data_IF_231233308533
#
_entry.id   IF_231233308533
#
_cell.length_a   1.000
_cell.length_b   1.000
_cell.length_c   1.000
_cell.angle_alpha   90.00
_cell.angle_beta   90.00
_cell.angle_gamma   90.00
#
_symmetry.space_group_name_H-M   'P 1'
#
loop_
_entity.id
_entity.type
_entity.pdbx_description
1 polymer ?
#
# COMPACT_ATOMS: atom_id res chain seq x y z
N UNK A 1 -6.03 7.96 -0.58
CA UNK A 1 -5.87 8.49 0.54
C UNK A 1 -5.91 8.09 2.36
N UNK A 2 -7.00 8.27 2.52
CA UNK A 2 -7.05 6.95 3.89
C UNK A 2 -6.17 5.89 4.73
N UNK A 3 -5.85 5.09 3.27
CA UNK A 3 -5.40 3.42 3.28
C UNK A 3 -4.27 4.03 3.38
N UNK A 4 -3.64 5.22 2.29
CA UNK A 4 -1.79 5.77 2.41
C UNK A 4 -1.96 6.49 4.32
N UNK A 5 -2.87 6.39 4.06
CA UNK A 5 -2.53 7.16 6.01
C UNK A 5 -2.35 5.93 6.95
N UNK A 6 -3.10 5.25 6.87
CA UNK A 6 -3.53 3.87 7.87
C UNK A 6 -1.54 3.66 7.74
N UNK A 7 -1.31 2.87 6.25
CA UNK A 7 0.16 2.50 6.40
C UNK A 7 0.66 2.97 6.84
N UNK A 8 1.27 4.46 6.55
CA UNK A 8 1.98 5.22 7.35
C UNK A 8 1.58 5.45 8.74
N UNK A 9 1.20 5.45 9.55
CA UNK A 9 0.72 5.53 10.81
C UNK A 9 0.28 4.26 11.35
N UNK A 10 0.56 3.08 11.06
CA UNK A 10 0.72 1.96 11.60
C UNK A 10 2.33 1.58 11.50
N UNK A 11 2.99 1.78 10.31
CA UNK A 11 4.28 1.69 10.45
C UNK A 11 5.27 2.87 11.62
N UNK A 12 4.64 3.95 11.68
CA UNK A 12 4.97 5.24 12.53
C UNK A 12 4.90 4.51 13.93
N UNK A 13 3.80 4.43 14.02
CA UNK A 13 3.21 4.09 15.79
C UNK A 13 3.74 2.53 16.10
N UNK A 14 4.11 1.39 15.37
CA UNK A 14 5.06 0.27 15.43
C UNK A 14 6.18 0.95 15.91
N UNK A 15 6.89 1.41 14.94
CA UNK A 15 8.29 1.82 15.15
C UNK A 15 8.40 2.54 16.59
N UNK A 16 7.49 3.50 16.56
CA UNK A 16 7.13 4.21 18.46
C UNK A 16 7.16 2.97 19.45
N UNK A 17 6.80 1.95 19.24
CA UNK A 17 6.48 1.01 20.51
C UNK A 17 7.44 0.32 20.16
N UNK A 18 8.37 0.16 19.30
CA UNK A 18 9.90 -0.63 19.06
C UNK A 18 11.26 -0.01 20.32
N UNK A 19 11.11 1.25 19.94
CA UNK A 19 12.17 2.17 20.08
C UNK A 19 11.60 3.39 21.31
N UNK A 20 10.51 3.26 21.42
CA UNK A 20 9.62 4.10 22.56
C UNK A 20 9.92 5.84 22.35
N UNK A 21 9.38 6.31 23.48
CA UNK A 21 9.23 7.88 23.13
C UNK A 21 10.69 8.80 23.27
N UNK A 22 11.33 8.67 23.80
CA UNK A 22 12.72 9.03 24.15
C UNK A 22 13.60 9.02 23.15
N UNK A 23 13.66 8.10 22.06
CA UNK A 23 14.17 8.45 20.85
C UNK A 23 13.26 8.72 19.91
N UNK A 24 12.19 8.59 19.27
CA UNK A 24 11.07 9.09 18.86
C UNK A 24 10.91 10.07 18.84
N UNK A 25 10.79 11.17 19.46
CA UNK A 25 10.61 12.59 19.62
C UNK A 25 11.83 13.23 19.44
N UNK A 26 13.42 12.92 19.45
CA UNK A 26 14.37 12.91 19.20
C UNK A 26 15.06 13.37 18.14
N UNK A 27 16.41 13.83 17.70
CA UNK A 27 16.96 14.00 16.74
C UNK A 27 16.79 12.74 15.56
N UNK A 28 17.19 11.27 16.21
CA UNK A 28 17.32 10.41 15.39
C UNK A 28 18.21 10.11 14.60
N UNK A 29 19.54 10.76 14.89
CA UNK A 29 20.90 10.79 13.99
C UNK A 29 21.27 9.12 14.13
N UNK A 30 21.31 8.46 15.13
CA UNK A 30 21.30 7.72 15.01
C UNK A 30 20.46 6.55 14.25
N UNK A 31 21.08 5.54 13.64
CA UNK A 31 19.88 4.53 12.63
C UNK A 31 19.56 3.74 13.39
N UNK A 32 18.17 3.08 13.71
CA UNK A 32 18.09 2.11 14.53
C UNK A 32 16.74 1.13 13.47
N UNK A 33 17.50 -0.11 13.44
CA UNK A 33 16.29 -1.14 12.24
C UNK A 33 15.29 -1.70 12.96
N UNK A 34 14.66 -1.45 12.19
CA UNK A 34 12.76 -2.29 12.47
C UNK A 34 12.89 -3.59 12.31
N UNK A 35 12.65 -4.22 13.42
CA UNK A 35 12.13 -5.41 13.90
C UNK A 35 11.15 -6.44 14.25
N UNK A 36 11.38 -7.60 13.87
CA UNK A 36 9.61 -8.69 13.99
C UNK A 36 8.76 -7.53 13.73
N UNK A 37 7.71 -7.62 13.78
CA UNK A 37 6.83 -6.63 13.45
C UNK A 37 6.72 -5.27 13.62
N UNK A 38 7.18 -4.21 13.57
CA UNK A 38 7.70 -3.24 13.44
C UNK A 38 8.66 -3.31 11.86
N UNK A 39 9.31 -4.15 11.67
CA UNK A 39 10.25 -4.57 10.05
C UNK A 39 8.93 -5.10 9.07
N UNK A 40 7.66 -5.87 9.80
CA UNK A 40 6.48 -6.39 9.09
C UNK A 40 5.78 -4.89 8.10
N UNK A 41 5.88 -4.22 9.29
CA UNK A 41 4.71 -3.04 9.18
C UNK A 41 5.41 -1.88 7.96
N UNK A 42 6.72 -1.77 8.30
CA UNK A 42 7.91 -0.99 6.80
C UNK A 42 7.63 -1.96 5.66
N UNK A 43 7.60 -3.06 5.84
CA UNK A 43 7.69 -3.74 4.38
C UNK A 43 6.28 -3.58 3.68
N UNK A 44 5.89 -3.72 4.43
CA UNK A 44 4.16 -3.31 3.69
C UNK A 44 3.95 -1.64 3.54
N UNK A 45 4.45 -0.91 4.22
CA UNK A 45 4.38 0.39 3.77
C UNK A 45 5.22 0.88 2.25
N UNK A 46 6.46 0.34 2.33
CA UNK A 46 7.12 0.33 1.44
C UNK A 46 6.82 0.38 -0.19
N UNK A 47 5.90 -1.06 0.08
CA UNK A 47 5.42 -1.90 -0.87
C UNK A 47 3.96 -1.61 -1.25
N UNK A 48 3.35 -0.36 -0.33
CA UNK A 48 2.42 0.00 -0.94
C UNK A 48 2.99 1.37 -1.66
N UNK A 49 3.45 1.98 -1.23
CA UNK A 49 4.75 3.60 -1.55
C UNK A 49 4.96 2.97 -3.58
N UNK A 50 5.56 1.85 -3.64
CA UNK A 50 6.00 1.38 -4.49
C UNK A 50 4.40 1.46 -5.99
N UNK A 51 3.67 0.72 -5.61
CA UNK A 51 2.41 0.57 -6.39
C UNK A 51 1.16 2.04 -6.29
N UNK A 52 0.98 2.39 -4.85
CA UNK A 52 0.17 3.66 -4.95
C UNK A 52 0.34 4.76 -5.60
N UNK A 53 0.83 5.43 -6.25
CA UNK A 53 1.87 6.37 -7.05
C UNK A 53 0.97 6.15 -8.78
N UNK A 54 1.48 4.86 -8.95
CA UNK A 54 1.52 3.89 -10.39
C UNK A 54 -0.84 4.45 -10.05
N UNK A 55 -1.11 4.02 -9.47
CA UNK A 55 -2.15 3.78 -9.58
C UNK A 55 -2.84 5.14 -9.52
N UNK A 56 -2.68 5.72 -8.49
CA UNK A 56 -3.72 7.22 -8.39
C UNK A 56 -2.79 7.49 -9.53
N UNK A 57 -1.93 7.98 -10.13
CA UNK A 57 -1.70 8.89 -11.46
C UNK A 57 -2.43 8.11 -12.64
N UNK A 58 -2.81 6.99 -12.59
CA UNK A 58 -3.43 6.32 -13.59
C UNK A 58 -4.87 6.43 -13.43
N UNK A 59 -5.72 6.74 -12.54
CA UNK A 59 -7.38 6.87 -12.15
C UNK A 59 -6.94 8.28 -12.27
N UNK A 60 -5.81 9.35 -12.10
CA UNK A 60 -6.21 11.21 -12.69
C UNK A 60 -5.87 10.78 -14.53
N UNK A 61 -5.32 9.97 -14.80
CA UNK A 61 -4.97 10.46 -16.46
C UNK A 61 -6.86 9.69 -17.10
N UNK A 62 -7.06 8.55 -16.24
CA UNK A 62 -8.37 8.19 -16.63
C UNK A 62 -9.48 9.16 -16.79
N UNK A 63 -9.27 9.84 -15.50
CA UNK A 63 -10.58 10.99 -15.03
C UNK A 63 -10.20 12.22 -16.22
N UNK A 64 -8.96 12.93 -16.48
CA UNK A 64 -8.52 13.81 -16.50
C UNK A 64 -9.01 14.11 -18.47
N UNK A 65 -8.68 12.68 -18.65
CA UNK A 65 -8.94 12.20 -20.47
C UNK A 65 -10.30 11.76 -20.28
N UNK A 66 -11.29 11.57 -19.88
CA UNK A 66 -12.92 11.22 -19.45
C UNK A 66 -12.98 10.01 -20.32
N UNK A 67 -11.90 8.94 -20.12
CA UNK A 67 -11.33 7.28 -20.70
C UNK A 67 -11.83 6.57 -19.54
N UNK A 68 -12.40 7.02 -18.29
CA UNK A 68 -13.12 5.90 -16.92
C UNK A 68 -14.35 5.39 -17.65
N UNK A 69 -14.30 4.29 -17.28
CA UNK A 69 -15.55 2.98 -17.60
C UNK A 69 -15.44 1.71 -16.57
N UNK A 70 -15.93 0.97 -17.14
CA UNK A 70 -16.34 -0.41 -16.24
C UNK A 70 -15.19 -0.96 -16.07
N UNK A 71 -14.14 -0.86 -16.54
CA UNK A 71 -12.46 -1.42 -16.28
C UNK A 71 -12.02 -0.93 -15.47
N UNK A 72 -12.23 0.59 -15.54
CA UNK A 72 -11.48 1.09 -14.92
C UNK A 72 -11.88 1.03 -13.70
N UNK A 73 -13.50 1.09 -12.90
CA UNK A 73 -13.99 1.00 -12.11
C UNK A 73 -13.67 -0.13 -10.96
N UNK A 74 -13.79 -1.56 -12.36
CA UNK A 74 -13.47 -2.94 -11.18
C UNK A 74 -12.02 -2.79 -11.20
N UNK A 75 -11.28 -1.99 -11.96
CA UNK A 75 -10.37 -2.42 -11.43
C UNK A 75 -9.42 -1.56 -9.99
N UNK A 76 -9.96 0.04 -10.33
CA UNK A 76 -10.20 -0.05 -8.95
C UNK A 76 -10.64 -0.23 -7.18
N UNK A 77 -11.52 -1.58 -7.51
CA UNK A 77 -12.15 -2.03 -6.41
C UNK A 77 -11.12 -2.85 -6.37
N UNK A 78 -10.67 -3.65 -7.67
CA UNK A 78 -9.51 -4.95 -7.14
C UNK A 78 -8.37 -4.57 -6.39
N UNK A 79 -8.04 -2.96 -6.74
CA UNK A 79 -6.58 -2.21 -6.43
C UNK A 79 -6.79 -1.67 -4.91
N UNK A 80 -8.03 -1.66 -4.79
CA UNK A 80 -8.67 -0.82 -3.28
C UNK A 80 -8.59 -2.30 -1.72
N UNK A 81 -9.32 -3.25 -2.61
CA UNK A 81 -9.57 -4.20 -2.14
C UNK A 81 -8.68 -5.05 -1.73
N UNK A 82 -7.79 -5.55 -2.86
CA UNK A 82 -6.13 -6.10 -2.61
C UNK A 82 -5.51 -5.24 -1.32
N UNK A 83 -5.09 -4.35 -1.34
CA UNK A 83 -4.64 -3.28 -0.71
C UNK A 83 -4.96 -3.30 0.48
N UNK A 84 -6.63 -3.77 0.89
CA UNK A 84 -6.95 -3.29 2.54
C UNK A 84 -6.20 -4.99 3.04
N UNK A 85 -6.72 -6.09 2.03
CA UNK A 85 -6.43 -7.40 2.59
C UNK A 85 -4.92 -7.64 2.82
N UNK A 86 -3.96 -6.81 2.17
CA UNK A 86 -2.54 -7.14 1.84
C UNK A 86 -1.94 -7.00 3.31
N UNK A 87 -2.50 -5.42 3.89
CA UNK A 87 -1.68 -5.20 5.09
C UNK A 87 -2.29 -6.24 6.53
N UNK A 88 -3.10 -6.82 7.00
CA UNK A 88 -3.23 -8.05 7.73
C UNK A 88 -2.45 -8.81 7.10
N UNK A 89 -2.27 -9.56 5.63
CA UNK A 89 -2.19 -10.88 4.84
C UNK A 89 -0.30 -10.50 5.04
N UNK A 90 0.20 -9.75 5.26
CA UNK A 90 1.47 -9.13 5.05
C UNK A 90 1.94 -9.48 6.93
N UNK A 91 1.17 -9.39 7.71
CA UNK A 91 1.06 -9.20 9.60
C UNK A 91 0.62 -10.46 10.50
N UNK A 92 0.34 -11.37 9.16
CA UNK A 92 0.28 -12.65 9.58
C UNK A 92 1.00 -13.46 9.42
N UNK A 93 2.05 -13.78 8.87
CA UNK A 93 3.22 -14.25 8.38
C UNK A 93 2.85 -15.55 7.69
N UNK A 94 0.96 -15.53 6.71
CA UNK A 94 0.71 -16.69 6.24
C UNK A 94 1.31 -17.18 4.78
N UNK A 95 2.19 -18.19 4.87
CA UNK A 95 2.65 -18.33 3.17
C UNK A 95 1.40 -17.54 1.95
N UNK A 96 2.22 -17.11 0.72
CA UNK A 96 1.20 -16.89 -0.30
C UNK A 96 0.31 -15.66 -0.06
N UNK A 97 -0.49 -15.54 1.28
CA UNK A 97 -1.61 -14.95 1.90
C UNK A 97 -1.49 -13.13 1.10
N UNK A 98 -0.07 -12.78 1.27
CA UNK A 98 0.08 -11.58 0.93
C UNK A 98 0.77 -11.36 -0.87
N UNK A 99 1.12 -12.09 -1.19
CA UNK A 99 0.80 -12.24 -2.43
C UNK A 99 -0.27 -12.56 -3.62
N UNK A 100 -1.13 -13.36 -3.12
CA UNK A 100 -2.66 -13.85 -3.88
C UNK A 100 -3.03 -12.02 -3.51
N UNK A 101 -2.74 -11.49 -2.47
CA UNK A 101 -3.53 -9.83 -2.17
C UNK A 101 -2.91 -8.78 -2.97
N UNK A 102 -1.58 -9.09 -3.36
CA UNK A 102 -0.64 -8.39 -4.30
C UNK A 102 -1.61 -8.12 -5.65
N UNK A 103 -1.54 -9.80 -6.39
CA UNK A 103 -1.86 -10.18 -7.66
C UNK A 103 -3.27 -9.45 -8.14
N UNK A 104 -3.99 -9.31 -6.58
CA UNK A 104 -5.18 -9.29 -6.79
C UNK A 104 -5.11 -7.68 -7.20
N UNK A 105 -4.10 -6.29 -6.50
CA UNK A 105 -4.34 -5.04 -6.85
C UNK A 105 -3.59 -4.77 -7.95
N UNK A 106 -2.80 -5.91 -8.25
CA UNK A 106 -1.56 -5.40 -10.05
C UNK A 106 -2.70 -6.25 -10.90
N UNK A 107 -3.56 -7.09 -10.73
CA UNK A 107 -5.05 -7.11 -12.09
C UNK A 107 -5.59 -5.53 -12.39
N UNK A 108 -5.77 -4.96 -11.33
CA UNK A 108 -6.53 -4.08 -11.16
C UNK A 108 -6.07 -2.95 -11.62
N UNK A 109 -4.95 -2.68 -11.79
CA UNK A 109 -4.14 -1.56 -12.06
C UNK A 109 -3.92 -1.77 -13.73
N UNK A 110 -3.94 -3.16 -14.69
CA UNK A 110 -3.57 -3.77 -15.65
C UNK A 110 -5.24 -3.31 -16.08
N UNK A 111 -6.09 -3.67 -15.30
CA UNK A 111 -7.55 -3.13 -16.24
C UNK A 111 -7.98 -2.33 -16.26
N UNK A 112 -7.47 -0.95 -15.40
CA UNK A 112 -7.68 0.40 -15.50
C UNK A 112 -6.38 0.59 -16.73
N UNK A 113 -5.67 0.21 -16.73
CA UNK A 113 -4.29 0.50 -18.05
C UNK A 113 -5.05 0.23 -19.00
N UNK A 114 -5.95 -0.81 -19.31
CA UNK A 114 -6.36 -1.30 -20.69
C UNK A 114 -7.96 -0.43 -20.72
N UNK A 115 -8.47 0.26 -20.09
CA UNK A 115 -9.39 1.15 -19.91
C UNK A 115 -9.15 2.21 -20.97
N UNK A 116 -7.89 2.54 -20.90
CA UNK A 116 -7.14 3.84 -21.71
C UNK A 116 -7.17 3.77 -23.08
N UNK A 117 -7.70 2.76 -23.25
CA UNK A 117 -7.43 1.69 -24.93
C UNK A 117 -8.74 1.11 -25.63
N UNK A 118 -9.72 1.74 -24.75
CA UNK A 118 -11.15 1.27 -24.91
C UNK A 118 -11.72 2.42 -24.28
#
# INVERSE_FOLDING_TARGET
MILGLVHVSADSFSYKAQEGNTYTVGARDDERPRRAMAGRFHRAMRNFGETFPLFAALVLVLHVSGRSGGWSTLGAELYLGGRIAYLPAYLSGIPYARTVCWQIAAVGIVMAIVQLFL
#
